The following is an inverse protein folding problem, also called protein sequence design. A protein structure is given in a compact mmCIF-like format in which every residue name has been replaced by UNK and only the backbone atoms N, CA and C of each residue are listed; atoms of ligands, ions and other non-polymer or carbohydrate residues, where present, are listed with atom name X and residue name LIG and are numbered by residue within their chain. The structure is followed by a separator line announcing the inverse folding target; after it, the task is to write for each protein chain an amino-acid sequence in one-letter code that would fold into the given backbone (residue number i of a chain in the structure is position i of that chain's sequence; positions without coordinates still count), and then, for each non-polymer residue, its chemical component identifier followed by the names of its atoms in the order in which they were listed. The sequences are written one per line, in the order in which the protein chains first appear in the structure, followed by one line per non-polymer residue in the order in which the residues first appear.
data_IF_649369050181
#
_entry.id   IF_649369050181
#
_cell.length_a   1.000
_cell.length_b   1.000
_cell.length_c   1.000
_cell.angle_alpha   90.00
_cell.angle_beta   90.00
_cell.angle_gamma   90.00
#
_symmetry.space_group_name_H-M   'P 1'
#
loop_
_entity.id
_entity.type
_entity.pdbx_description
1 polymer ?
#
# COMPACT_ATOMS: atom_id res chain seq x y z
N UNK A 1 -1.77 -9.13 -63.19
CA UNK A 1 -3.27 -9.36 -62.60
C UNK A 1 -2.77 -10.06 -61.76
N UNK A 2 -3.40 -9.61 -60.54
CA UNK A 2 -3.78 -10.61 -59.22
C UNK A 2 -2.82 -11.43 -58.80
N UNK A 3 -2.55 -10.45 -57.05
CA UNK A 3 -2.69 -10.94 -56.01
C UNK A 3 -2.97 -12.15 -55.35
N UNK A 4 -1.90 -12.67 -54.66
CA UNK A 4 -1.79 -13.59 -53.65
C UNK A 4 -0.99 -13.41 -52.23
N UNK A 5 -2.43 -12.06 -51.72
CA UNK A 5 -2.14 -11.80 -50.22
C UNK A 5 -2.73 -13.20 -49.71
N UNK A 6 -1.64 -13.66 -49.01
CA UNK A 6 -2.08 -14.77 -47.65
C UNK A 6 -1.55 -14.41 -46.63
N UNK A 7 -2.86 -13.46 -45.89
CA UNK A 7 -2.69 -13.09 -44.70
C UNK A 7 -1.89 -14.11 -43.97
N UNK A 8 -0.74 -13.58 -43.31
CA UNK A 8 0.34 -14.12 -41.73
C UNK A 8 -0.53 -13.62 -41.15
N UNK A 9 -1.82 -14.31 -40.58
CA UNK A 9 -2.62 -13.56 -39.39
C UNK A 9 -1.80 -13.60 -38.13
N UNK A 10 -0.73 -12.79 -37.91
CA UNK A 10 -0.15 -12.48 -36.63
C UNK A 10 -1.46 -11.97 -35.59
N UNK A 11 -1.92 -13.45 -35.04
CA UNK A 11 -1.85 -12.58 -33.84
C UNK A 11 -1.13 -12.17 -32.63
N UNK A 12 -1.19 -10.73 -32.36
CA UNK A 12 -0.39 -10.15 -31.60
C UNK A 12 -1.71 -10.03 -30.08
N UNK A 13 -1.27 -11.27 -29.48
CA UNK A 13 -2.05 -10.89 -28.40
C UNK A 13 -1.14 -9.29 -27.51
N UNK A 14 -1.45 -9.19 -27.16
CA UNK A 14 -1.49 -7.52 -26.83
C UNK A 14 -1.77 -8.06 -25.33
N UNK A 15 -0.93 -8.78 -24.55
CA UNK A 15 -1.01 -8.74 -22.97
C UNK A 15 -1.27 -7.63 -22.30
N UNK A 16 -1.83 -6.76 -22.03
CA UNK A 16 -2.11 -5.50 -20.97
C UNK A 16 -1.34 -5.58 -20.04
N UNK A 17 -0.12 -5.91 -19.61
CA UNK A 17 0.85 -5.94 -18.37
C UNK A 17 0.27 -4.98 -17.24
N UNK A 18 -0.47 -5.18 -16.46
CA UNK A 18 -1.30 -4.39 -15.17
C UNK A 18 0.55 -4.18 -14.75
N UNK A 19 0.82 -3.34 -14.46
CA UNK A 19 2.01 -2.62 -13.40
C UNK A 19 1.66 -2.19 -12.28
N UNK A 20 1.26 -2.92 -11.16
CA UNK A 20 1.26 -2.95 -9.75
C UNK A 20 1.81 -2.23 -9.63
N UNK A 21 1.32 -0.96 -8.95
CA UNK A 21 2.32 0.46 -8.05
C UNK A 21 3.31 -0.45 -6.85
N UNK A 22 4.51 0.11 -6.77
CA UNK A 22 5.43 -0.40 -5.49
C UNK A 22 4.66 0.34 -4.17
N UNK A 23 4.35 -0.26 -3.45
CA UNK A 23 4.10 0.53 -2.23
C UNK A 23 4.87 1.33 -1.36
N UNK A 24 6.45 1.59 -1.93
CA UNK A 24 6.90 2.56 -1.44
C UNK A 24 5.92 3.84 -2.36
N UNK A 25 6.17 3.59 -3.85
CA UNK A 25 5.46 4.96 -4.58
C UNK A 25 4.38 5.73 -4.21
N UNK A 26 3.24 4.13 -3.76
CA UNK A 26 1.84 4.92 -2.65
C UNK A 26 2.04 5.54 -1.46
N UNK A 27 3.32 5.12 -0.67
CA UNK A 27 3.38 5.76 0.53
C UNK A 27 3.99 7.53 -0.05
N UNK A 28 5.39 7.36 -0.97
CA UNK A 28 5.34 8.79 -1.12
C UNK A 28 4.98 9.70 -1.92
N UNK A 29 3.38 9.26 -2.35
CA UNK A 29 2.50 10.07 -2.99
C UNK A 29 1.67 10.59 -2.19
N UNK A 30 0.97 9.39 -1.28
CA UNK A 30 0.07 9.92 -0.23
C UNK A 30 0.02 9.94 1.48
N UNK A 31 1.09 9.30 1.43
CA UNK A 31 1.00 8.67 2.96
C UNK A 31 2.96 9.57 3.84
N UNK A 32 3.55 10.18 3.05
CA UNK A 32 5.16 11.05 3.67
C UNK A 32 5.19 12.05 3.89
N UNK A 33 3.42 12.75 4.17
CA UNK A 33 3.83 13.84 5.07
C UNK A 33 3.14 13.82 6.29
N UNK A 34 2.77 12.95 6.46
CA UNK A 34 2.46 12.73 7.77
C UNK A 34 3.03 11.74 8.64
N UNK A 35 3.33 10.39 7.71
CA UNK A 35 3.97 9.30 8.31
C UNK A 35 5.57 9.15 8.18
N UNK A 36 6.17 8.60 9.11
CA UNK A 36 7.63 8.57 8.55
C UNK A 36 7.89 6.45 8.87
N UNK A 37 8.61 6.13 8.09
CA UNK A 37 9.26 4.81 8.53
C UNK A 37 9.28 4.59 9.50
N UNK A 38 10.68 4.68 9.96
CA UNK A 38 10.90 4.45 11.77
C UNK A 38 10.97 5.45 12.64
N UNK A 39 10.20 6.70 12.95
CA UNK A 39 9.86 7.61 13.64
C UNK A 39 8.40 8.65 13.56
N UNK A 40 8.21 8.82 14.84
CA UNK A 40 6.76 9.73 14.84
C UNK A 40 6.90 10.91 14.05
N UNK A 41 6.14 11.39 13.41
CA UNK A 41 5.65 12.63 13.03
C UNK A 41 4.09 13.63 13.65
N UNK A 42 3.74 13.94 12.32
CA UNK A 42 2.32 13.77 12.33
C UNK A 42 0.90 12.49 12.83
N UNK A 43 1.82 11.76 11.96
CA UNK A 43 1.26 10.48 12.56
C UNK A 43 2.19 9.09 13.11
N UNK A 44 1.97 7.91 13.59
CA UNK A 44 2.58 6.83 14.35
C UNK A 44 3.79 6.53 13.07
N UNK A 45 4.92 6.29 13.44
CA UNK A 45 5.68 5.50 12.58
C UNK A 45 5.02 3.87 11.89
N UNK A 46 6.01 3.70 10.58
CA UNK A 46 5.46 2.72 10.11
C UNK A 46 6.31 1.54 11.30
N UNK A 47 7.23 1.64 11.50
CA UNK A 47 7.74 0.82 12.77
C UNK A 47 6.67 0.39 13.66
N UNK A 48 6.33 1.06 14.22
CA UNK A 48 4.92 1.21 15.33
C UNK A 48 3.58 0.56 14.99
N UNK A 49 3.50 1.18 13.73
CA UNK A 49 2.47 0.47 12.59
C UNK A 49 1.86 -0.83 12.68
N UNK A 50 3.37 -1.22 12.59
CA UNK A 50 3.70 -2.50 11.94
C UNK A 50 3.73 -3.47 13.54
N UNK A 51 4.36 -3.03 14.07
CA UNK A 51 4.58 -3.78 15.74
C UNK A 51 3.61 -3.85 16.23
N UNK A 52 2.32 -3.47 15.85
CA UNK A 52 0.88 -3.42 16.63
C UNK A 52 0.18 -4.18 15.91
N UNK A 53 -0.21 -3.47 14.31
CA UNK A 53 -1.30 -3.68 13.94
C UNK A 53 -1.00 -4.82 12.68
N UNK A 54 -2.11 -5.87 12.53
CA UNK A 54 -1.83 -6.63 11.41
C UNK A 54 -2.28 -6.18 9.93
N UNK A 55 -2.18 -6.84 9.03
CA UNK A 55 -2.60 -6.38 7.46
C UNK A 55 -4.40 -6.15 7.46
N UNK A 56 -5.16 -6.06 8.06
CA UNK A 56 -6.77 -6.11 7.76
C UNK A 56 -6.43 -4.44 8.23
N UNK A 57 -6.02 -4.46 9.74
CA UNK A 57 -6.42 -3.07 10.63
C UNK A 57 -5.88 -2.45 9.74
N UNK A 58 -4.70 -2.12 9.33
CA UNK A 58 -3.77 -1.44 8.39
C UNK A 58 -4.46 -1.22 7.29
N UNK A 59 -5.36 -1.80 6.61
CA UNK A 59 -6.24 -1.78 5.61
C UNK A 59 -7.40 -0.86 5.70
N UNK A 60 -7.99 -1.47 7.03
CA UNK A 60 -9.01 -0.98 7.39
C UNK A 60 -8.98 0.61 7.98
N UNK A 61 -8.00 0.77 8.49
CA UNK A 61 -7.69 2.55 8.75
C UNK A 61 -7.62 3.13 7.98
N UNK A 62 -6.83 2.50 6.79
CA UNK A 62 -6.38 3.67 5.27
C UNK A 62 -7.99 3.68 4.33
N UNK A 63 -8.68 2.73 4.87
CA UNK A 63 -10.23 3.17 4.12
C UNK A 63 -10.88 3.66 4.98
N UNK A 64 -11.10 3.46 5.97
CA UNK A 64 -11.76 4.38 7.11
C UNK A 64 -11.75 4.32 8.44
N UNK A 65 -10.28 5.71 8.36
CA UNK A 65 -9.90 6.33 9.20
C UNK A 65 -10.81 6.90 10.59
N UNK A 66 -11.60 7.44 9.89
CA UNK A 66 -12.48 7.95 11.17
C UNK A 66 -13.35 7.11 11.87
N UNK A 67 -14.15 5.95 11.56
CA UNK A 67 -14.26 4.98 12.24
C UNK A 67 -13.06 3.98 13.05
N UNK A 68 -12.39 3.82 11.99
CA UNK A 68 -11.22 2.81 12.66
C UNK A 68 -10.50 3.13 13.78
N UNK A 69 -10.44 4.63 13.73
CA UNK A 69 -9.70 5.86 14.84
C UNK A 69 -9.73 5.61 16.10
N UNK A 70 -10.98 4.87 15.91
CA UNK A 70 -12.11 5.02 17.75
C UNK A 70 -12.01 3.66 18.12
N UNK A 71 -11.82 2.58 17.21
CA UNK A 71 -11.54 1.80 17.41
C UNK A 71 -9.99 1.05 18.02
N UNK A 72 -9.22 1.89 17.31
CA UNK A 72 -7.82 1.53 18.08
C UNK A 72 -7.73 2.90 19.25
N UNK A 73 -8.73 3.75 19.94
CA UNK A 73 -8.81 4.16 20.69
C UNK A 73 -8.34 6.08 20.49
N UNK A 74 -8.05 6.58 19.58
CA UNK A 74 -7.80 7.66 19.37
C UNK A 74 -8.88 8.97 19.30
N UNK A 75 -8.35 10.11 20.15
CA UNK A 75 -9.76 10.69 21.07
C UNK A 75 -9.95 11.51 19.64
N UNK A 76 -8.78 12.03 18.65
CA UNK A 76 -8.97 12.54 17.30
C UNK A 76 -8.45 11.96 15.88
N UNK A 77 -8.55 12.14 14.89
CA UNK A 77 -8.30 11.85 13.68
C UNK A 77 -8.38 12.88 13.11
N UNK A 78 -6.96 12.62 12.15
CA UNK A 78 -6.88 13.93 10.98
C UNK A 78 -6.43 13.12 9.87
N UNK A 79 -5.81 11.98 10.08
CA UNK A 79 -5.80 10.74 8.80
C UNK A 79 -7.51 10.47 7.95
N UNK A 80 -7.37 11.35 6.46
CA UNK A 80 -8.11 11.46 5.73
C UNK A 80 -8.77 10.20 5.07
N UNK A 81 -9.51 10.11 4.85
CA UNK A 81 -9.76 9.10 4.11
C UNK A 81 -9.65 8.76 2.41
N UNK A 82 -8.88 7.01 2.07
CA UNK A 82 -8.71 7.25 0.41
C UNK A 82 -9.83 6.36 -0.24
N UNK A 83 -10.67 6.96 -0.03
CA UNK A 83 -11.98 6.36 -0.98
C UNK A 83 -11.47 5.15 -2.35
N UNK A 84 -10.68 6.58 -3.38
CA UNK A 84 -10.42 6.02 -4.72
C UNK A 84 -9.32 5.17 -4.58
N UNK A 85 -8.60 5.04 -3.56
CA UNK A 85 -7.15 4.21 -3.40
C UNK A 85 -7.22 2.63 -4.01
N UNK A 86 -6.96 2.15 -5.14
CA UNK A 86 -6.86 0.78 -5.96
C UNK A 86 -6.78 -0.39 -4.82
N UNK A 87 -7.14 -1.36 -4.86
CA UNK A 87 -7.18 -2.69 -4.14
C UNK A 87 -5.29 -2.82 -4.32
N UNK A 88 -4.60 -2.94 -5.38
CA UNK A 88 -3.37 -2.95 -5.79
C UNK A 88 -2.60 -2.44 -4.85
N UNK A 89 -2.53 -0.65 -4.67
CA UNK A 89 -1.98 0.08 -3.98
C UNK A 89 -2.19 0.18 -3.04
N UNK A 90 -3.13 -0.77 -2.06
CA UNK A 90 -3.94 -0.98 -1.14
C UNK A 90 -2.79 -1.79 -0.18
N UNK A 91 -3.19 -2.91 -0.89
CA UNK A 91 -2.26 -4.18 -0.92
C UNK A 91 -0.54 -3.91 -0.88
N UNK A 92 -0.40 -3.27 -1.82
CA UNK A 92 1.31 -2.77 -1.96
C UNK A 92 1.22 -2.09 -0.85
N UNK A 93 0.85 -1.24 -0.19
CA UNK A 93 1.01 0.20 1.00
C UNK A 93 1.22 -0.63 1.78
N UNK A 94 0.40 -1.81 2.56
CA UNK A 94 0.35 -2.50 3.66
C UNK A 94 1.59 -3.38 3.33
N UNK A 95 1.75 -4.29 2.90
CA UNK A 95 2.86 -5.00 2.30
C UNK A 95 4.36 -3.79 2.94
N UNK A 96 4.42 -2.90 2.19
CA UNK A 96 5.19 -1.96 2.75
C UNK A 96 5.60 -1.52 3.66
N UNK A 97 4.52 -1.31 4.79
CA UNK A 97 4.15 -0.55 6.25
C UNK A 97 4.73 -1.99 7.31
N UNK A 98 4.10 -3.11 6.97
CA UNK A 98 4.79 -4.30 7.19
C UNK A 98 6.15 -4.84 7.20
N UNK A 99 6.63 -4.20 6.08
CA UNK A 99 8.36 -4.35 5.97
C UNK A 99 8.87 -3.86 6.78
N UNK A 100 8.72 -2.81 7.81
CA UNK A 100 9.52 -2.24 9.01
C UNK A 100 9.15 -2.84 10.17
N UNK A 101 8.14 -3.86 10.13
CA UNK A 101 8.14 -4.74 11.98
C UNK A 101 9.61 -5.22 12.01
N UNK A 102 9.74 -4.39 13.31
CA UNK A 102 11.21 -4.77 13.96
C UNK A 102 11.22 -6.02 14.22
N UNK A 103 12.31 -6.60 13.28
CA UNK A 103 12.80 -7.78 13.62
C UNK A 103 13.78 -8.23 15.06
N UNK A 104 13.30 -8.98 15.87
CA UNK A 104 13.48 -9.28 17.63
C UNK A 104 14.86 -10.24 16.58
N UNK A 105 15.40 -9.48 16.66
CA UNK A 105 17.03 -10.49 16.96
C UNK A 105 17.12 -10.56 18.18
N UNK A 106 16.72 -12.01 18.30
CA UNK A 106 16.75 -12.85 19.91
C UNK A 106 18.13 -12.10 19.93
N UNK A 107 18.49 -11.98 21.32
CA UNK A 107 19.88 -11.76 21.84
C UNK A 107 20.57 -12.95 21.38
N UNK A 108 21.44 -12.26 20.87
CA UNK A 108 22.83 -13.45 20.79
C UNK A 108 23.71 -12.37 21.98
N UNK A 109 23.74 -12.89 23.04
CA UNK A 109 24.14 -13.00 23.90
C UNK A 109 24.64 -14.07 24.75
#
# INVERSE_FOLDING_TARGET
MNKIFKAFLSVTLFSSVVYAESGKVVFETYCWGCHHQTAEAFGPSFEEIASKRNADEIRAMITDPKSVSKVFGYKRNAMPAFPDMKDEELKALTKYILSFKPQNKKEKK
#
